data_IF_998029696578
#
_entry.id   IF_998029696578
#
_cell.length_a   1.000
_cell.length_b   1.000
_cell.length_c   1.000
_cell.angle_alpha   90.00
_cell.angle_beta   90.00
_cell.angle_gamma   90.00
#
_symmetry.space_group_name_H-M   'P 1'
#
loop_
_entity.id
_entity.type
_entity.pdbx_description
1 polymer ?
#
# COMPACT_ATOMS: atom_id res chain seq x y z
N UNK A 1 -26.55 -11.50 -1.90
CA UNK A 1 -25.22 -11.37 -1.32
C UNK A 1 -24.82 -9.95 -1.65
N UNK A 2 -24.12 -9.10 -0.54
CA UNK A 2 -23.67 -7.91 -0.91
C UNK A 2 -22.24 -8.30 -1.69
N UNK A 3 -22.37 -7.44 -2.68
CA UNK A 3 -20.76 -7.48 -2.91
C UNK A 3 -19.22 -6.95 -2.19
N UNK A 4 -18.66 -8.00 -1.59
CA UNK A 4 -17.36 -7.17 -1.44
C UNK A 4 -16.55 -6.46 -1.78
N UNK A 5 -15.84 -5.17 -1.27
CA UNK A 5 -14.98 -4.11 -1.95
C UNK A 5 -13.60 -4.29 -1.10
N UNK A 6 -13.09 -4.16 -1.85
CA UNK A 6 -11.23 -4.14 -1.43
C UNK A 6 -10.81 -2.74 -1.72
N UNK A 7 -10.08 -2.28 -0.43
CA UNK A 7 -9.25 -1.15 -0.43
C UNK A 7 -7.81 -1.67 -0.32
N UNK A 8 -6.73 -1.44 -1.38
CA UNK A 8 -5.78 -2.12 -1.02
C UNK A 8 -4.94 -1.11 -0.39
N UNK A 9 -4.29 -0.54 0.46
CA UNK A 9 -3.56 0.41 1.11
C UNK A 9 -2.34 -0.05 1.50
N UNK A 10 -1.19 0.57 0.18
CA UNK A 10 -0.11 -0.08 0.26
C UNK A 10 0.68 0.67 0.77
N UNK A 11 1.53 0.66 1.67
CA UNK A 11 2.91 1.69 1.98
C UNK A 11 4.08 0.86 2.14
N UNK A 12 4.84 2.02 1.41
CA UNK A 12 6.24 1.45 0.55
C UNK A 12 7.21 1.66 2.16
N UNK A 13 8.06 0.46 2.29
CA UNK A 13 9.34 0.86 3.87
C UNK A 13 8.74 1.07 4.74
N UNK A 14 7.84 0.22 5.27
CA UNK A 14 7.15 -0.23 6.85
C UNK A 14 7.39 -1.66 7.48
N UNK A 15 8.24 -2.23 8.19
CA UNK A 15 8.64 -3.39 8.77
C UNK A 15 8.06 -3.77 10.48
N UNK A 16 8.02 -4.42 10.76
CA UNK A 16 7.82 -4.65 12.28
C UNK A 16 8.67 -4.86 13.08
N UNK A 17 9.54 -3.93 13.63
CA UNK A 17 10.82 -3.52 14.08
C UNK A 17 10.12 -3.82 15.50
N UNK A 18 11.63 -4.53 16.50
CA UNK A 18 11.63 -4.40 17.68
C UNK A 18 11.06 -3.15 18.61
N UNK A 19 10.50 -2.96 19.89
CA UNK A 19 10.45 -2.22 20.81
C UNK A 19 11.48 -1.49 21.44
N UNK A 20 11.48 -0.68 19.91
CA UNK A 20 13.40 0.55 20.69
C UNK A 20 12.73 1.91 20.35
N UNK A 21 14.05 2.85 20.59
CA UNK A 21 13.67 4.15 20.70
C UNK A 21 13.87 4.46 19.28
N UNK A 22 14.62 3.30 18.52
CA UNK A 22 15.07 3.78 17.32
C UNK A 22 14.08 3.58 16.11
N UNK A 23 12.79 3.45 16.41
CA UNK A 23 11.54 2.59 16.01
C UNK A 23 10.69 3.64 16.03
N UNK A 24 10.22 4.52 15.16
CA UNK A 24 9.57 5.53 15.27
C UNK A 24 7.66 4.61 15.81
N UNK A 25 7.66 3.55 14.93
CA UNK A 25 6.18 3.14 15.71
C UNK A 25 5.95 2.42 17.06
N UNK A 26 7.59 2.16 17.97
CA UNK A 26 7.29 2.37 19.37
C UNK A 26 7.43 3.70 19.98
N UNK A 27 7.27 4.37 19.12
CA UNK A 27 7.85 5.97 20.04
C UNK A 27 6.30 6.79 19.62
N UNK A 28 5.90 6.80 18.84
CA UNK A 28 5.12 7.60 18.41
C UNK A 28 3.56 7.91 18.77
N UNK A 29 2.83 8.60 19.06
CA UNK A 29 1.33 8.72 19.50
C UNK A 29 0.25 8.28 18.14
N UNK A 30 0.15 7.39 17.82
CA UNK A 30 -0.88 6.97 16.71
C UNK A 30 -2.11 6.29 17.46
N UNK A 31 -3.16 7.44 17.49
CA UNK A 31 -4.34 6.70 17.97
C UNK A 31 -5.47 5.95 17.47
N UNK A 32 -5.28 6.04 16.09
CA UNK A 32 -5.62 4.65 15.10
C UNK A 32 -5.07 4.00 14.70
N UNK A 33 -4.08 3.88 14.53
CA UNK A 33 -3.46 2.05 14.29
C UNK A 33 -3.39 1.60 15.48
N UNK A 34 -3.52 2.24 17.06
CA UNK A 34 -3.54 1.64 18.72
C UNK A 34 -4.59 0.96 18.56
N UNK A 35 -5.74 2.12 18.32
CA UNK A 35 -7.58 1.29 18.39
C UNK A 35 -7.57 0.13 17.59
N UNK A 36 -6.97 0.39 16.43
CA UNK A 36 -6.91 -0.45 14.94
C UNK A 36 -6.44 -1.90 16.04
N UNK A 37 -5.25 -2.38 16.29
CA UNK A 37 -4.08 -2.52 16.11
C UNK A 37 -4.42 -3.61 17.65
N UNK A 38 -4.79 -2.80 18.88
CA UNK A 38 -5.04 -2.92 19.91
C UNK A 38 -3.91 -2.97 20.94
N UNK A 39 -2.26 -2.43 20.26
CA UNK A 39 -1.58 -2.04 20.80
C UNK A 39 -0.59 -1.47 19.81
N UNK A 40 0.55 -1.23 20.05
CA UNK A 40 1.90 -0.61 19.17
C UNK A 40 2.40 -1.81 18.14
N UNK A 41 1.90 -1.10 16.85
CA UNK A 41 2.84 -1.80 15.64
C UNK A 41 3.95 -2.02 15.58
N UNK A 42 4.71 -3.14 16.15
CA UNK A 42 5.99 -3.81 16.40
C UNK A 42 6.10 -5.31 16.18
N UNK A 43 6.79 -5.93 16.23
CA UNK A 43 7.16 -7.15 16.19
C UNK A 43 6.67 -7.91 17.21
N UNK A 44 6.00 -9.15 17.04
CA UNK A 44 5.26 -9.90 17.46
C UNK A 44 3.83 -9.53 17.72
N UNK A 45 3.27 -8.17 17.24
CA UNK A 45 1.97 -7.70 17.16
C UNK A 45 0.90 -9.33 16.29
N UNK A 46 0.06 -9.63 17.27
CA UNK A 46 -0.83 -10.22 16.35
C UNK A 46 -2.47 -9.87 16.83
N UNK A 47 -3.83 -9.41 16.11
CA UNK A 47 -4.57 -9.99 16.34
C UNK A 47 -5.47 -10.59 15.34
N UNK A 48 -6.63 -11.50 15.79
CA UNK A 48 -7.37 -12.29 15.34
C UNK A 48 -9.24 -12.42 15.68
N UNK A 49 -9.56 -10.95 14.72
CA UNK A 49 -10.80 -11.30 15.23
C UNK A 49 -12.12 -11.55 13.92
N UNK A 50 -13.13 -11.57 13.70
CA UNK A 50 -14.04 -11.93 12.94
C UNK A 50 -13.86 -10.71 11.42
N UNK A 51 -13.16 -9.67 12.24
CA UNK A 51 -13.59 -8.00 11.12
C UNK A 51 -12.10 -7.69 11.25
N UNK A 52 -11.44 -8.14 11.93
CA UNK A 52 -9.88 -7.42 12.03
C UNK A 52 -9.06 -8.71 12.53
N UNK A 53 -7.42 -8.51 11.04
CA UNK A 53 -6.65 -8.94 11.34
C UNK A 53 -5.28 -8.28 10.88
N UNK A 54 -4.69 -8.88 12.24
CA UNK A 54 -3.53 -8.47 12.00
C UNK A 54 -2.13 -9.10 12.57
N UNK A 55 -1.19 -9.07 11.73
CA UNK A 55 -0.27 -9.89 11.77
C UNK A 55 1.25 -9.72 10.96
N UNK A 56 2.75 -10.27 11.35
CA UNK A 56 3.95 -9.90 10.26
C UNK A 56 3.65 -11.13 9.06
N UNK A 57 3.56 -10.84 7.96
CA UNK A 57 4.27 -11.52 7.13
C UNK A 57 5.93 -11.17 6.34
N UNK A 58 6.40 -12.71 5.97
CA UNK A 58 7.36 -12.45 5.10
C UNK A 58 7.37 -11.48 3.89
N UNK A 59 8.57 -10.96 4.14
CA UNK A 59 9.03 -10.12 2.72
C UNK A 59 10.43 -10.42 2.18
N UNK A 60 11.18 -11.70 2.81
CA UNK A 60 12.07 -11.95 2.50
C UNK A 60 11.90 -13.11 1.08
N UNK A 61 11.03 -13.14 0.87
CA UNK A 61 10.00 -14.47 -0.13
C UNK A 61 11.35 -16.14 -0.07
N UNK A 62 11.97 -16.33 0.64
CA UNK A 62 13.10 -17.18 1.12
C UNK A 62 14.39 -17.34 -0.02
N UNK A 63 14.52 -15.72 -0.31
CA UNK A 63 15.52 -15.68 -1.39
C UNK A 63 16.35 -14.74 -0.45
N UNK A 64 17.80 -15.15 -0.90
CA UNK A 64 19.20 -14.45 0.20
C UNK A 64 19.08 -12.76 -0.16
N UNK A 65 19.50 -12.15 0.62
CA UNK A 65 19.52 -10.94 0.65
C UNK A 65 18.15 -9.81 0.97
N UNK A 66 18.40 -8.33 1.37
CA UNK A 66 17.66 -7.31 2.01
C UNK A 66 16.57 -7.04 1.13
N UNK A 67 14.77 -7.39 1.38
CA UNK A 67 14.16 -7.42 0.74
C UNK A 67 13.99 -5.92 -0.03
N UNK A 68 13.67 -5.89 -1.36
CA UNK A 68 13.86 -4.93 -1.99
C UNK A 68 12.54 -4.14 -2.88
N UNK A 69 12.06 -2.91 -3.25
CA UNK A 69 11.22 -2.41 -3.87
C UNK A 69 10.60 -3.43 -4.92
N UNK A 70 11.22 -3.32 -6.03
CA UNK A 70 11.03 -3.95 -7.50
C UNK A 70 10.04 -5.36 -6.95
N UNK A 71 11.26 -6.15 -6.21
CA UNK A 71 10.64 -7.54 -6.24
C UNK A 71 9.14 -7.87 -4.96
N UNK A 72 9.62 -6.60 -3.76
CA UNK A 72 8.55 -7.05 -3.10
C UNK A 72 6.66 -6.48 -3.59
N UNK A 73 6.92 -5.27 -3.83
CA UNK A 73 6.13 -5.26 -4.74
C UNK A 73 5.31 -5.96 -6.36
N UNK A 74 6.57 -6.19 -6.76
CA UNK A 74 5.87 -6.96 -8.01
C UNK A 74 5.48 -8.63 -7.59
N UNK A 75 5.88 -8.82 -6.77
CA UNK A 75 5.33 -10.00 -5.40
C UNK A 75 3.85 -9.79 -5.16
N UNK A 76 3.95 -8.67 -4.26
CA UNK A 76 2.42 -7.93 -4.11
C UNK A 76 1.46 -8.01 -4.94
N UNK A 77 1.67 -6.83 -5.73
CA UNK A 77 0.43 -6.68 -6.66
C UNK A 77 0.46 -7.82 -7.50
N UNK A 78 1.01 -8.86 -7.56
CA UNK A 78 0.71 -10.46 -8.92
C UNK A 78 0.61 -11.38 -7.54
N UNK A 79 1.16 -11.77 -6.33
CA UNK A 79 0.87 -12.81 -6.21
C UNK A 79 2.41 -14.03 -6.27
N UNK A 80 2.93 -13.75 -7.63
CA UNK A 80 4.16 -14.43 -7.86
C UNK A 80 5.10 -14.15 -7.51
N UNK A 81 5.99 -14.74 -6.70
CA UNK A 81 7.10 -14.72 -5.91
C UNK A 81 8.66 -14.40 -7.26
N UNK A 82 8.52 -12.80 -7.43
CA UNK A 82 9.53 -12.02 -8.17
C UNK A 82 10.75 -12.24 -7.70
N UNK A 83 11.56 -12.32 -6.85
CA UNK A 83 12.41 -12.22 -6.21
C UNK A 83 13.10 -13.63 -6.28
N UNK A 84 12.39 -15.00 -6.27
CA UNK A 84 12.28 -16.54 -7.00
C UNK A 84 13.06 -16.24 -8.62
N UNK A 85 11.69 -15.59 -9.12
CA UNK A 85 11.79 -15.70 -11.01
C UNK A 85 12.69 -14.58 -11.28
N UNK A 86 13.59 -13.26 -10.37
CA UNK A 86 14.73 -12.82 -10.83
C UNK A 86 16.32 -13.11 -10.36
N UNK A 87 15.88 -14.21 -9.02
CA UNK A 87 17.14 -14.90 -8.70
C UNK A 87 17.33 -14.30 -7.59
N UNK A 88 17.14 -12.70 -7.45
CA UNK A 88 17.40 -11.93 -6.65
C UNK A 88 16.38 -11.01 -6.14
N UNK A 89 16.75 -10.00 -5.19
CA UNK A 89 15.87 -8.97 -4.57
C UNK A 89 16.83 -7.55 -5.69
N UNK A 90 15.27 -7.25 -6.29
CA UNK A 90 15.81 -6.04 -7.47
C UNK A 90 15.18 -4.89 -6.46
N UNK A 91 15.91 -3.94 -6.65
CA UNK A 91 16.01 -3.00 -5.87
C UNK A 91 14.77 -1.66 -7.05
N UNK A 92 14.49 -0.52 -6.58
CA UNK A 92 13.58 0.32 -7.06
C UNK A 92 12.53 -0.12 -8.27
N UNK A 93 13.20 -0.15 -9.41
CA UNK A 93 12.41 -0.50 -10.68
C UNK A 93 12.38 -1.56 -10.89
N UNK A 94 11.56 -2.25 -11.46
CA UNK A 94 11.37 -3.50 -12.38
C UNK A 94 12.11 -3.38 -13.35
N UNK A 95 12.47 -5.05 -13.85
CA UNK A 95 13.58 -5.58 -14.62
C UNK A 95 12.71 -5.86 -15.26
N UNK A 96 13.00 -6.83 -16.53
CA UNK A 96 12.51 -7.51 -17.50
C UNK A 96 11.65 -8.44 -17.21
N UNK A 97 12.20 -9.57 -16.12
CA UNK A 97 11.40 -10.27 -15.67
C UNK A 97 10.36 -10.28 -14.75
N UNK A 98 10.47 -9.14 -14.22
CA UNK A 98 9.35 -8.48 -13.19
C UNK A 98 7.99 -8.28 -14.03
N UNK A 99 8.71 -6.90 -15.02
CA UNK A 99 8.07 -6.49 -15.85
C UNK A 99 6.70 -7.45 -16.85
N UNK A 100 7.25 -8.55 -17.17
CA UNK A 100 6.58 -9.41 -17.78
C UNK A 100 5.52 -10.23 -16.78
N UNK A 101 6.01 -10.37 -15.48
CA UNK A 101 5.09 -11.02 -14.41
C UNK A 101 4.06 -9.67 -13.81
N UNK A 102 4.01 -8.70 -14.42
CA UNK A 102 3.20 -7.22 -14.00
C UNK A 102 2.36 -7.93 -14.92
N UNK A 103 2.84 -7.13 -16.32
CA UNK A 103 2.06 -7.62 -17.54
C UNK A 103 0.82 -8.58 -18.02
N UNK A 104 1.07 -10.01 -16.68
CA UNK A 104 0.66 -10.95 -16.79
C UNK A 104 -0.39 -11.31 -15.90
N UNK A 105 -0.16 -10.83 -14.07
CA UNK A 105 -0.59 -11.31 -13.38
C UNK A 105 -0.96 -10.19 -12.02
N UNK A 106 -0.94 -8.59 -12.97
CA UNK A 106 -1.30 -7.52 -12.50
C UNK A 106 -2.42 -7.83 -10.95
N UNK A 107 -3.13 -7.36 -9.84
CA UNK A 107 -4.25 -7.83 -9.44
C UNK A 107 -5.43 -6.81 -10.34
N UNK A 108 -5.00 -5.77 -10.33
CA UNK A 108 -6.03 -4.95 -11.01
C UNK A 108 -6.17 -6.14 -12.37
N UNK A 109 -5.32 -6.33 -13.00
CA UNK A 109 -6.00 -7.48 -13.79
C UNK A 109 -6.57 -8.33 -13.91
N UNK A 110 -5.80 -8.98 -12.74
CA UNK A 110 -7.03 -10.17 -12.04
C UNK A 110 -8.54 -9.88 -11.82
N UNK A 111 -8.59 -8.42 -11.03
CA UNK A 111 -10.16 -8.29 -10.45
C UNK A 111 -10.91 -7.64 -11.95
N UNK A 112 -9.88 -7.04 -12.74
CA UNK A 112 -11.15 -6.67 -13.84
C UNK A 112 -10.89 -8.39 -14.34
N UNK A 113 -10.60 -8.68 -15.00
CA UNK A 113 -11.08 -10.27 -15.41
C UNK A 113 -12.30 -10.77 -15.28
N UNK A 114 -12.50 -10.45 -13.17
CA UNK A 114 -13.56 -11.02 -12.86
C UNK A 114 -14.71 -9.98 -12.91
N UNK A 115 -14.77 -9.15 -13.76
CA UNK A 115 -15.75 -8.15 -14.43
C UNK A 115 -15.84 -7.19 -12.94
N UNK A 116 -14.75 -7.06 -12.08
CA UNK A 116 -14.79 -6.07 -11.18
C UNK A 116 -14.22 -4.67 -11.70
N UNK A 117 -15.12 -3.65 -11.26
CA UNK A 117 -14.81 -2.37 -11.32
C UNK A 117 -13.25 -1.96 -10.49
N UNK A 118 -12.63 -1.47 -11.10
CA UNK A 118 -11.07 -1.17 -10.53
C UNK A 118 -10.85 -0.02 -10.75
N UNK A 119 -9.85 0.35 -9.83
CA UNK A 119 -9.30 1.74 -10.06
C UNK A 119 -7.64 1.67 -9.33
N UNK A 120 -7.07 2.46 -9.23
CA UNK A 120 -5.99 3.32 -8.73
C UNK A 120 -6.27 4.96 -8.12
N UNK A 121 -6.03 4.97 -7.24
CA UNK A 121 -6.51 5.88 -6.35
C UNK A 121 -5.38 6.96 -6.72
N UNK A 122 -3.99 6.58 -6.95
CA UNK A 122 -2.49 7.98 -6.88
C UNK A 122 -3.05 8.87 -8.28
N UNK A 123 -3.16 9.88 -8.36
CA UNK A 123 -2.64 10.97 -9.21
C UNK A 123 -1.66 11.19 -9.61
N UNK A 124 -1.21 11.25 -11.00
CA UNK A 124 0.01 11.32 -11.47
C UNK A 124 -0.15 12.85 -12.53
N UNK A 125 1.09 13.61 -12.81
CA UNK A 125 1.04 15.18 -12.75
C UNK A 125 1.75 14.74 -14.15
N UNK A 126 1.28 15.44 -15.05
CA UNK A 126 1.44 15.85 -16.46
C UNK A 126 2.92 15.50 -16.83
N UNK A 127 3.81 16.30 -15.87
CA UNK A 127 5.53 16.22 -16.06
C UNK A 127 5.88 14.85 -15.29
N UNK A 128 5.27 13.95 -14.91
CA UNK A 128 5.43 12.22 -15.37
C UNK A 128 5.73 11.45 -16.29
N UNK A 129 4.77 11.79 -17.10
CA UNK A 129 4.78 11.29 -18.34
C UNK A 129 5.56 11.97 -19.05
N UNK A 130 5.96 13.22 -19.41
CA UNK A 130 6.58 14.00 -20.55
C UNK A 130 7.96 13.50 -19.95
N UNK A 131 8.58 12.81 -19.13
CA UNK A 131 10.13 12.02 -18.68
C UNK A 131 10.42 11.68 -20.31
N UNK A 132 11.81 11.80 -20.99
CA UNK A 132 12.08 11.73 -21.83
C UNK A 132 12.29 9.85 -22.27
N UNK A 133 12.83 9.06 -20.56
CA UNK A 133 12.88 8.00 -20.51
C UNK A 133 12.23 7.02 -19.15
N UNK A 134 11.27 7.39 -19.15
CA UNK A 134 10.72 7.09 -17.76
C UNK A 134 10.99 5.56 -17.42
N UNK A 135 10.98 5.55 -16.23
CA UNK A 135 10.95 4.00 -15.22
C UNK A 135 9.96 4.11 -14.47
N UNK A 136 9.32 3.04 -14.47
CA UNK A 136 8.03 3.01 -14.25
C UNK A 136 8.05 1.98 -13.18
N UNK A 137 7.41 2.22 -11.82
CA UNK A 137 7.08 1.98 -10.49
C UNK A 137 6.28 0.31 -11.10
N UNK A 138 6.35 -0.39 -9.72
CA UNK A 138 5.18 -1.92 -10.36
C UNK A 138 4.15 -1.46 -10.36
N UNK A 139 3.89 -0.40 -9.26
CA UNK A 139 2.49 -0.12 -9.46
C UNK A 139 2.33 0.87 -10.51
N UNK A 140 2.67 1.32 -11.02
CA UNK A 140 2.68 2.40 -12.10
C UNK A 140 2.34 1.29 -13.38
N UNK A 141 3.33 0.00 -13.28
CA UNK A 141 3.28 -0.91 -14.38
C UNK A 141 2.18 -2.21 -14.30
N UNK A 142 1.52 -1.90 -12.94
CA UNK A 142 -0.14 -2.87 -12.64
C UNK A 142 -1.07 -2.33 -13.09
N UNK A 143 -1.28 -1.08 -13.01
CA UNK A 143 -1.86 0.21 -13.30
C UNK A 143 -1.90 -0.44 -15.26
N UNK A 144 -1.02 -0.05 -15.75
CA UNK A 144 -0.61 -0.01 -17.37
C UNK A 144 -1.45 -1.62 -17.55
N UNK A 145 -0.67 -2.43 -16.86
CA UNK A 145 -1.10 -4.19 -17.64
C UNK A 145 -2.94 -3.97 -17.35
N UNK A 146 -3.33 -3.65 -15.96
CA UNK A 146 -4.94 -2.99 -16.28
C UNK A 146 -5.58 -2.67 -17.10
N UNK A 147 -4.90 -1.24 -18.18
CA UNK A 147 -5.45 -0.94 -19.00
C UNK A 147 -6.43 0.03 -18.35
N UNK A 148 -6.26 0.97 -17.46
CA UNK A 148 -7.27 1.65 -16.59
C UNK A 148 -6.82 2.95 -16.63
N UNK A 149 -7.59 4.37 -16.84
CA UNK A 149 -7.18 5.00 -17.21
C UNK A 149 -6.49 6.09 -15.22
N UNK A 150 -5.55 6.65 -15.54
CA UNK A 150 -4.57 7.01 -14.66
C UNK A 150 -5.51 8.13 -14.23
N UNK A 151 -5.32 8.99 -12.78
CA UNK A 151 -5.84 9.88 -12.64
C UNK A 151 -4.88 11.38 -12.20
N UNK A 152 -5.39 12.18 -12.21
CA UNK A 152 -4.62 13.13 -12.77
C UNK A 152 -4.68 14.34 -11.53
N UNK A 153 -4.08 15.39 -11.36
CA UNK A 153 -4.48 16.46 -10.85
C UNK A 153 -5.88 17.53 -10.56
N UNK A 154 -6.63 16.96 -12.11
CA UNK A 154 -7.90 17.16 -11.95
C UNK A 154 -8.70 16.67 -10.90
N UNK A 155 -8.64 15.31 -10.79
CA UNK A 155 -8.95 14.29 -9.61
C UNK A 155 -9.14 14.72 -8.33
N UNK A 156 -7.68 15.45 -8.18
CA UNK A 156 -7.36 15.37 -6.88
C UNK A 156 -7.79 17.09 -6.37
N UNK A 157 -8.32 18.02 -7.27
CA UNK A 157 -9.06 19.00 -6.95
C UNK A 157 -10.44 18.46 -6.57
N UNK A 158 -11.26 17.54 -7.33
CA UNK A 158 -12.30 16.71 -7.60
C UNK A 158 -12.38 16.17 -6.17
N UNK A 159 -11.53 15.55 -5.25
CA UNK A 159 -11.59 14.65 -4.39
C UNK A 159 -11.75 13.36 -4.67
N UNK A 160 -11.44 12.96 -6.21
CA UNK A 160 -11.62 11.72 -6.86
C UNK A 160 -10.39 10.89 -6.30
N UNK A 161 -9.04 11.58 -6.08
CA UNK A 161 -8.04 10.85 -5.96
C UNK A 161 -7.17 11.47 -4.89
N UNK A 162 -6.02 10.71 -4.36
CA UNK A 162 -5.01 10.52 -3.35
C UNK A 162 -3.84 11.06 -3.86
N UNK A 163 -2.62 12.26 -3.41
CA UNK A 163 -1.45 11.97 -3.88
C UNK A 163 -0.78 11.19 -2.69
N UNK A 164 0.33 10.57 -3.46
CA UNK A 164 1.66 9.80 -2.21
C UNK A 164 1.44 10.45 -1.45
N UNK A 165 1.71 11.80 -0.55
CA UNK A 165 2.59 12.51 0.39
C UNK A 165 1.36 13.06 1.07
N UNK A 166 -0.02 12.44 0.50
CA UNK A 166 -1.11 12.23 1.50
C UNK A 166 -2.07 13.52 1.15
N UNK A 167 -1.11 14.72 1.52
CA UNK A 167 -1.79 16.39 1.96
C UNK A 167 -1.00 17.24 1.32
N UNK A 168 -1.06 16.91 -0.58
CA UNK A 168 -0.63 17.85 -1.53
C UNK A 168 0.58 18.22 -1.40
N UNK A 169 1.18 18.41 0.21
CA UNK A 169 2.24 19.47 0.23
C UNK A 169 3.36 19.13 -0.75
N UNK A 170 4.09 18.21 -1.05
CA UNK A 170 4.87 17.89 -1.94
C UNK A 170 4.51 18.29 -3.48
N UNK A 171 3.45 17.83 -3.85
CA UNK A 171 2.32 18.24 -5.06
C UNK A 171 2.31 20.29 -5.32
N UNK A 172 1.98 20.40 -4.01
CA UNK A 172 2.34 21.89 -4.46
C UNK A 172 3.79 22.47 -4.12
N UNK A 173 4.57 21.90 -3.97
CA UNK A 173 5.96 22.27 -3.69
C UNK A 173 6.58 22.11 -5.17
N UNK A 174 6.35 21.23 -5.84
CA UNK A 174 6.75 20.55 -6.92
C UNK A 174 6.51 20.70 -8.48
N UNK A 175 4.62 20.93 -8.50
CA UNK A 175 4.31 21.08 -9.92
C UNK A 175 2.43 21.51 -9.76
N UNK A 176 2.16 21.51 -8.78
CA UNK A 176 0.82 22.02 -9.10
C UNK A 176 0.63 23.02 -7.25
N UNK A 177 1.17 24.32 -7.59
CA UNK A 177 0.80 24.90 -6.62
C UNK A 177 -0.23 25.62 -6.04
N UNK A 178 -1.52 25.62 -6.97
CA UNK A 178 -2.55 25.60 -6.84
C UNK A 178 -3.86 24.56 -5.86
N UNK A 179 -3.05 23.33 -5.72
CA UNK A 179 -3.98 22.47 -4.98
C UNK A 179 -4.03 23.01 -3.59
N UNK A 180 -5.30 22.91 -3.17
CA UNK A 180 -5.25 23.13 -1.73
C UNK A 180 -4.32 22.06 -0.84
N UNK A 181 -4.54 22.21 0.09
CA UNK A 181 -3.42 21.39 1.31
C UNK A 181 -5.10 20.62 1.52
N UNK A 182 -4.53 19.42 1.97
CA UNK A 182 -5.64 18.44 2.44
C UNK A 182 -5.02 17.79 3.68
N UNK A 183 -6.16 17.69 4.74
CA UNK A 183 -5.89 16.66 5.87
C UNK A 183 -5.62 15.39 5.99
N UNK A 184 -5.14 14.58 6.62
CA UNK A 184 -4.99 13.00 6.51
C UNK A 184 -6.32 12.37 6.62
N UNK A 185 -7.10 12.59 7.04
CA UNK A 185 -8.74 12.17 7.36
C UNK A 185 -9.22 12.54 5.83
N UNK A 186 -9.20 13.80 5.82
CA UNK A 186 -9.97 14.12 4.45
C UNK A 186 -9.60 13.15 2.96
N UNK A 187 -8.22 13.17 3.05
CA UNK A 187 -7.36 12.31 1.74
C UNK A 187 -8.14 10.76 2.40
N UNK A 188 -7.93 10.22 3.51
CA UNK A 188 -8.38 9.05 3.92
C UNK A 188 -10.16 8.96 3.35
N UNK A 189 -10.88 10.20 3.72
CA UNK A 189 -12.52 9.79 3.40
C UNK A 189 -12.45 9.94 2.06
N UNK A 190 -11.80 10.20 1.19
CA UNK A 190 -11.52 10.42 -0.01
C UNK A 190 -11.25 9.15 -0.63
N UNK A 191 -10.07 8.22 -0.62
CA UNK A 191 -10.09 6.68 -0.75
C UNK A 191 -11.12 6.05 -0.54
N UNK A 192 -11.58 5.97 0.96
CA UNK A 192 -13.18 5.37 0.67
C UNK A 192 -14.68 5.90 0.11
N UNK A 193 -13.92 6.61 -0.41
CA UNK A 193 -15.26 7.46 -1.05
C UNK A 193 -15.51 6.48 -2.62
N UNK A 194 -14.13 6.16 -2.78
CA UNK A 194 -13.79 5.67 -4.36
C UNK A 194 -14.21 4.29 -4.24
N UNK A 195 -14.44 3.70 -3.43
CA UNK A 195 -14.82 1.77 -2.88
C UNK A 195 -16.65 2.53 -3.15
N UNK A 196 -17.33 3.23 -3.15
CA UNK A 196 -18.58 3.27 -3.57
C UNK A 196 -19.23 3.10 -4.92
N UNK A 197 -18.33 3.38 -6.02
CA UNK A 197 -18.13 3.30 -7.43
C UNK A 197 -17.58 2.62 -7.58
N UNK A 198 -16.41 1.32 -6.97
CA UNK A 198 -15.64 0.70 -7.67
C UNK A 198 -15.29 -0.67 -6.31
N UNK A 199 -15.07 -1.64 -7.27
CA UNK A 199 -14.86 -3.06 -5.98
C UNK A 199 -13.82 -2.96 -5.66
N UNK A 200 -12.62 -2.58 -6.26
CA UNK A 200 -11.03 -2.80 -5.95
C UNK A 200 -10.51 -1.39 -6.16
N UNK A 201 -9.70 -0.81 -4.89
CA UNK A 201 -9.18 0.38 -5.40
C UNK A 201 -7.75 0.10 -4.72
N UNK A 202 -6.64 0.38 -5.16
CA UNK A 202 -5.51 0.00 -5.03
C UNK A 202 -4.49 2.16 -4.71
N UNK A 203 -4.07 2.06 -3.53
CA UNK A 203 -3.16 3.21 -3.13
C UNK A 203 -2.30 3.19 -2.91
N UNK A 204 -1.04 3.81 -2.94
CA UNK A 204 0.29 3.60 -2.51
C UNK A 204 0.95 4.86 -1.82
N UNK A 205 1.97 4.98 -1.00
CA UNK A 205 2.40 6.11 -0.31
C UNK A 205 3.60 5.61 0.02
N UNK A 206 4.75 6.16 -0.43
CA UNK A 206 6.02 5.84 -0.22
C UNK A 206 6.88 6.86 0.75
N UNK A 207 5.85 7.38 1.83
CA UNK A 207 6.55 8.53 2.30
C UNK A 207 7.59 7.83 3.88
N UNK A 208 7.30 6.84 3.81
CA UNK A 208 8.12 6.48 5.01
C UNK A 208 9.24 5.59 4.60
N UNK A 209 9.26 5.27 3.52
CA UNK A 209 10.72 4.54 2.57
C UNK A 209 11.86 5.91 2.45
N UNK A 210 10.66 7.11 1.74
CA UNK A 210 11.75 8.39 2.06
C UNK A 210 12.28 9.11 2.49
N UNK A 211 11.61 8.25 3.97
CA UNK A 211 12.26 9.33 5.50
C UNK A 211 13.14 8.42 5.91
N UNK A 212 12.87 6.88 5.60
CA UNK A 212 13.48 6.25 6.13
C UNK A 212 14.84 5.90 5.46
N UNK A 213 14.96 6.29 4.21
CA UNK A 213 16.48 6.44 3.72
C UNK A 213 17.19 7.92 3.65
N UNK A 214 16.32 8.84 4.53
CA UNK A 214 16.49 10.17 4.22
C UNK A 214 16.67 10.96 3.03
N UNK A 215 15.84 10.65 1.99
CA UNK A 215 15.78 11.16 1.30
C UNK A 215 14.76 12.24 1.19
N UNK A 216 14.00 12.11 2.20
CA UNK A 216 12.77 13.67 2.71
C UNK A 216 13.21 13.61 4.22
N UNK A 217 13.49 14.94 4.23
CA UNK A 217 13.82 15.45 5.05
C UNK A 217 12.96 15.84 7.10
N UNK A 218 11.73 14.79 6.17
CA UNK A 218 10.62 14.84 7.52
C UNK A 218 11.22 14.34 8.49
N UNK A 219 10.34 14.72 9.98
CA UNK A 219 10.33 13.42 11.02
C UNK A 219 9.87 12.46 11.16
N UNK A 220 10.01 11.55 11.26
CA UNK A 220 9.30 9.98 11.18
C UNK A 220 8.03 10.30 11.96
N UNK A 221 7.99 10.31 12.78
CA UNK A 221 6.18 11.01 13.45
C UNK A 221 5.48 11.89 12.61
N UNK A 222 6.30 12.76 12.08
CA UNK A 222 4.93 13.33 11.15
C UNK A 222 4.17 12.65 10.20
N UNK A 223 5.62 11.49 9.67
CA UNK A 223 5.10 10.49 8.25
C UNK A 223 3.98 9.77 9.03
N UNK A 224 4.27 9.34 10.17
CA UNK A 224 3.35 8.39 11.02
C UNK A 224 2.08 8.63 11.49
N UNK A 225 2.12 10.11 11.75
CA UNK A 225 0.79 10.80 12.14
C UNK A 225 -0.47 10.91 10.67
N UNK A 226 0.57 11.39 9.46
CA UNK A 226 -0.79 11.27 7.86
C UNK A 226 -1.02 10.03 7.92
N UNK A 227 -0.07 9.11 8.21
CA UNK A 227 -0.81 7.03 8.16
C UNK A 227 -1.89 7.09 8.99
N UNK A 228 -1.96 7.73 10.14
CA UNK A 228 -2.73 7.09 11.36
C UNK A 228 -3.63 8.33 10.88
N UNK A 229 -4.06 9.31 10.38
CA UNK A 229 -5.06 10.19 10.53
C UNK A 229 -6.14 9.95 8.67
N UNK A 230 -4.14 9.70 7.94
CA UNK A 230 -4.84 8.65 6.47
C UNK A 230 -6.54 7.75 7.00
N UNK A 231 -5.80 6.81 7.63
CA UNK A 231 -6.43 5.62 7.95
C UNK A 231 -7.88 5.64 8.82
N UNK A 232 -7.75 6.90 9.73
CA UNK A 232 -8.33 7.10 10.78
C UNK A 232 -9.63 7.69 9.54
N UNK A 233 -9.60 8.62 8.01
CA UNK A 233 -10.24 9.06 7.64
C UNK A 233 -11.10 7.79 6.80
N UNK A 234 -10.34 7.07 6.52
CA UNK A 234 -10.55 5.36 6.06
C UNK A 234 -11.79 5.07 6.51
N UNK A 235 -11.22 4.39 7.89
CA UNK A 235 -12.38 3.98 8.86
C UNK A 235 -13.27 4.70 9.16
N UNK A 236 -13.64 5.77 9.18
CA UNK A 236 -14.84 6.93 9.04
C UNK A 236 -15.68 6.73 8.14
N UNK A 237 -14.99 6.57 6.55
CA UNK A 237 -16.31 6.31 5.94
C UNK A 237 -16.30 5.12 5.04
N UNK A 238 -15.73 3.95 5.70
CA UNK A 238 -15.72 2.66 5.13
C UNK A 238 -17.07 2.43 4.24
N UNK A 239 -17.68 1.89 3.50
CA UNK A 239 -18.35 1.19 3.37
C UNK A 239 -19.01 0.20 3.97
N UNK A 240 -20.35 -0.68 4.91
CA UNK A 240 -20.05 -1.79 5.22
C UNK A 240 -19.41 -3.15 4.64
N UNK A 241 -19.60 -3.36 3.52
CA UNK A 241 -19.16 -4.07 2.83
C UNK A 241 -17.51 -4.18 2.19
N UNK A 242 -17.17 -3.03 2.81
CA UNK A 242 -15.88 -3.03 2.53
C UNK A 242 -14.82 -3.50 3.17
N UNK A 243 -13.63 -4.14 2.72
CA UNK A 243 -12.44 -4.30 3.51
C UNK A 243 -10.93 -3.66 3.50
N UNK A 244 -10.60 -3.11 3.95
CA UNK A 244 -9.00 -2.26 3.79
C UNK A 244 -8.31 -3.67 4.11
N UNK A 245 -6.94 -3.83 3.10
CA UNK A 245 -6.00 -4.31 3.65
C UNK A 245 -4.54 -3.11 3.49
N UNK A 246 -4.03 -2.99 4.85
CA UNK A 246 -2.93 -2.33 4.87
C UNK A 246 -1.80 -3.47 4.82
N UNK A 247 -0.34 -3.51 4.08
CA UNK A 247 0.60 -4.01 4.40
C UNK A 247 1.91 -2.71 3.22
N UNK A 248 2.83 -3.63 3.37
CA UNK A 248 4.35 -2.87 2.80
C UNK A 248 4.95 -4.38 2.20
N UNK A 249 6.10 -4.36 1.20
CA UNK A 249 6.75 -5.09 0.39
C UNK A 249 7.79 -4.96 1.17
N UNK A 250 9.01 -4.14 2.33
CA UNK A 250 9.79 -4.21 3.14
C UNK A 250 9.86 -3.65 4.21
N UNK A 251 10.95 -3.95 5.06
CA UNK A 251 11.37 -3.01 6.34
C UNK A 251 12.08 -1.82 5.77
N UNK A 252 11.72 -0.63 6.52
CA UNK A 252 12.98 0.55 6.30
C UNK A 252 12.48 1.24 7.76
N UNK A 253 11.40 2.05 7.87
CA UNK A 253 11.42 2.81 8.83
C UNK A 253 10.96 2.92 10.09
N UNK A 254 11.02 0.95 10.62
CA UNK A 254 10.56 1.21 11.66
C UNK A 254 12.45 0.78 12.05
N UNK A 255 13.36 0.87 11.35
CA UNK A 255 14.66 1.15 12.33
C UNK A 255 15.25 2.34 11.72
N UNK A 256 15.49 3.61 12.55
CA UNK A 256 15.83 4.51 11.75
C UNK A 256 17.47 4.60 12.76
N UNK A 257 17.89 3.98 12.91
CA UNK A 257 19.43 3.48 13.39
C UNK A 257 20.30 3.37 12.02
N UNK A 258 19.61 2.57 11.41
CA UNK A 258 19.93 2.54 9.23
C UNK A 258 19.30 3.20 8.47
N UNK A 259 19.54 3.21 7.28
CA UNK A 259 19.31 3.66 6.21
C UNK A 259 18.97 3.04 4.77
N UNK A 260 19.36 1.28 5.56
CA UNK A 260 19.06 0.51 4.61
C UNK A 260 17.37 -0.23 4.94
N UNK A 261 17.28 -0.84 3.83
CA UNK A 261 16.03 -2.00 4.44
C UNK A 261 16.35 -3.00 5.34
N UNK A 262 15.11 -3.48 6.40
CA UNK A 262 15.31 -4.58 7.09
C UNK A 262 15.14 -6.06 6.88
N UNK A 263 15.38 -6.90 7.26
CA UNK A 263 14.84 -8.16 7.52
C UNK A 263 13.55 -8.15 8.52
N UNK A 264 12.91 -6.91 8.82
CA UNK A 264 11.60 -7.33 9.74
C UNK A 264 10.46 -7.90 8.72
N UNK A 265 9.76 -8.56 9.44
CA UNK A 265 8.17 -9.30 8.63
C UNK A 265 7.67 -7.32 8.32
N UNK A 266 6.74 -7.65 7.25
CA UNK A 266 5.90 -6.83 7.12
C UNK A 266 4.07 -6.29 7.70
N UNK A 267 3.90 -5.51 7.92
CA UNK A 267 2.54 -5.72 8.85
C UNK A 267 1.75 -6.23 7.74
N UNK A 268 0.87 -7.25 7.97
CA UNK A 268 -0.40 -7.29 7.12
C UNK A 268 -1.63 -6.99 8.46
N UNK A 269 -2.25 -5.70 8.03
CA UNK A 269 -3.49 -5.41 8.69
C UNK A 269 -4.68 -5.68 7.72
N UNK A 270 -5.81 -5.99 8.26
CA UNK A 270 -7.36 -6.90 7.39
C UNK A 270 -8.52 -6.02 8.49
N UNK A 271 -9.06 -4.93 7.81
CA UNK A 271 -10.50 -4.31 8.73
C UNK A 271 -11.37 -4.51 7.37
N UNK A 272 -12.61 -5.12 8.04
CA UNK A 272 -13.90 -5.55 7.46
C UNK A 272 -13.96 -6.82 7.74
N UNK A 273 -15.32 -6.86 6.57
CA UNK A 273 -15.54 -8.91 6.30
C UNK A 273 -14.96 -9.28 5.78
N UNK A 274 -13.62 -8.93 5.62
CA UNK A 274 -12.74 -10.31 4.48
C UNK A 274 -11.64 -10.90 5.19
N UNK A 275 -12.10 -9.88 6.37
CA UNK A 275 -10.59 -10.12 7.21
C UNK A 275 -10.27 -12.06 7.61
N UNK A 276 -10.90 -13.39 7.41
CA UNK A 276 -10.74 -14.01 7.58
C UNK A 276 -10.28 -14.49 6.47
N UNK A 277 -10.50 -14.17 4.94
CA UNK A 277 -10.00 -15.05 4.03
C UNK A 277 -8.49 -14.46 4.08
N UNK A 278 -8.18 -13.94 4.20
CA UNK A 278 -6.11 -13.43 4.79
C UNK A 278 -5.68 -14.18 5.59
N UNK A 279 -6.00 -14.87 6.51
CA UNK A 279 -5.56 -15.99 8.11
C UNK A 279 -4.57 -16.43 7.46
N UNK A 280 -4.48 -17.04 6.33
CA UNK A 280 -3.86 -17.89 5.59
C UNK A 280 -2.12 -17.38 5.05
N UNK A 281 -2.62 -16.24 4.99
CA UNK A 281 -1.41 -15.57 4.52
C UNK A 281 -0.14 -15.22 5.19
N UNK A 282 0.70 -15.84 4.86
CA UNK A 282 2.42 -15.76 5.76
C UNK A 282 3.21 -15.40 5.09
N UNK A 283 3.18 -15.20 3.50
CA UNK A 283 4.08 -13.89 2.52
C UNK A 283 3.32 -13.17 2.02
N UNK A 284 4.22 -12.47 1.47
CA UNK A 284 3.98 -11.09 -0.10
C UNK A 284 2.77 -11.81 -1.01
N UNK A 285 2.96 -13.11 -1.24
CA UNK A 285 2.68 -13.80 -2.39
C UNK A 285 1.36 -14.00 -2.38
N UNK A 286 0.95 -14.47 -0.81
CA UNK A 286 -0.42 -14.52 -0.31
C UNK A 286 -1.44 -13.42 -0.34
N UNK A 287 -0.84 -12.37 -0.79
CA UNK A 287 -1.76 -11.43 -0.85
C UNK A 287 -2.86 -11.07 -1.89
N UNK A 288 -2.72 -11.23 -2.68
CA UNK A 288 -3.27 -11.16 -3.87
C UNK A 288 -3.77 -11.88 -4.38
N UNK A 289 -3.88 -13.21 -3.77
CA UNK A 289 -4.77 -14.56 -4.31
C UNK A 289 -5.93 -14.03 -3.07
N UNK A 290 -5.58 -14.07 -1.90
CA UNK A 290 -6.51 -13.25 -1.03
C UNK A 290 -7.51 -12.37 -1.57
N UNK A 291 -6.98 -11.26 -1.50
CA UNK A 291 -7.86 -10.24 -2.39
C UNK A 291 -8.92 -10.73 -3.63
N UNK A 292 -8.01 -11.36 -4.48
CA UNK A 292 -8.98 -11.97 -5.76
C UNK A 292 -10.04 -12.93 -5.74
N UNK A 293 -9.53 -13.77 -4.23
CA UNK A 293 -10.40 -14.62 -3.62
C UNK A 293 -11.83 -14.10 -2.98
N UNK A 294 -11.56 -12.72 -2.52
CA UNK A 294 -12.60 -12.03 -1.92
C UNK A 294 -13.45 -11.74 -2.70
N UNK A 295 -13.12 -10.94 -3.65
CA UNK A 295 -13.44 -10.11 -4.63
C UNK A 295 -14.42 -11.08 -5.53
N UNK A 296 -14.26 -12.36 -5.74
CA UNK A 296 -14.83 -13.51 -6.60
C UNK A 296 -16.02 -14.33 -5.84
N UNK A 297 -15.72 -14.18 -4.48
CA UNK A 297 -16.92 -14.81 -3.19
C UNK A 297 -18.17 -13.78 -3.88
N UNK A 298 -17.95 -12.43 -4.06
CA UNK A 298 -19.57 -11.85 -4.49
C UNK A 298 -20.09 -11.69 -5.54
N UNK A 299 -19.65 -13.07 -6.57
CA UNK A 299 -20.38 -12.86 -7.82
C UNK A 299 -21.48 -14.46 -8.17
N UNK A 300 -21.90 -14.67 -7.14
CA UNK A 300 -22.89 -15.43 -6.63
C UNK A 300 -24.10 -15.00 -6.21
#
# INVERSE_FOLDING_TARGET
MAEHRVLLLFVDGVGLGPMASSNPFATAYLPTFLGLVGERLVQGVVRTESECLVKGIDATLGVPGLPQSATGQTTLFTGVNAARAAGFHVPAFPIKPLTTILARFSVLKQAKALGKRVTSANAYSDAYWQRKRPRHSASTLAIMAADIPFRTTRNLLGGEAVYWDITHEVARATYAPELPLVSPENAGRNLAQLLETHDFVLYETFLPDLVGHRRLSWPPERVLQRLDGLLRGVLDALPPHATVVITSDHGNLEDMSTRAHTYNPVPLIVYGPAAPAFTEVTDLTGVTPAIVKTLRSSTR
#
